data_IF_786241821524
#
_entry.id   IF_786241821524
#
_cell.length_a   1.000
_cell.length_b   1.000
_cell.length_c   1.000
_cell.angle_alpha   90.00
_cell.angle_beta   90.00
_cell.angle_gamma   90.00
#
_symmetry.space_group_name_H-M   'P 1'
#
loop_
_entity.id
_entity.type
_entity.pdbx_description
1 polymer ?
#
# COMPACT_ATOMS: atom_id res chain seq x y z
N UNK A 1 26.61 -1.56 -18.04
CA UNK A 1 26.05 -1.90 -16.83
C UNK A 1 24.78 -1.45 -16.86
N UNK A 2 24.56 -2.33 -16.64
CA UNK A 2 22.67 -2.08 -16.61
C UNK A 2 22.30 -1.35 -15.67
N UNK A 3 21.21 -0.13 -15.83
CA UNK A 3 20.16 0.76 -15.16
C UNK A 3 19.76 -0.05 -14.18
N UNK A 4 19.96 0.34 -12.56
CA UNK A 4 19.24 -0.03 -11.76
C UNK A 4 18.05 0.49 -11.54
N UNK A 5 16.40 -0.16 -12.07
CA UNK A 5 15.43 1.01 -12.35
C UNK A 5 15.39 0.88 -10.66
N UNK A 6 14.35 1.81 -9.96
CA UNK A 6 13.94 2.44 -8.64
C UNK A 6 12.86 1.60 -8.43
N UNK A 7 12.34 0.69 -7.34
CA UNK A 7 10.69 0.11 -6.71
C UNK A 7 10.03 0.69 -5.92
N UNK A 8 8.73 1.17 -6.42
CA UNK A 8 7.77 1.40 -5.15
C UNK A 8 7.03 0.02 -5.18
N UNK A 9 7.49 -0.71 -3.84
CA UNK A 9 6.53 -1.89 -3.60
C UNK A 9 5.51 -1.55 -2.81
N UNK A 10 4.32 -2.00 -3.23
CA UNK A 10 2.74 -2.22 -2.32
C UNK A 10 2.36 -3.11 -1.86
N UNK A 11 2.77 -3.43 -0.79
CA UNK A 11 2.17 -4.82 -0.11
C UNK A 11 0.97 -4.36 1.17
N UNK A 12 0.38 -5.46 0.68
CA UNK A 12 -1.52 -5.39 1.42
C UNK A 12 -2.08 -6.38 1.04
N UNK A 13 -3.59 -5.88 1.45
CA UNK A 13 -4.68 -6.66 1.32
C UNK A 13 -5.41 -6.21 -0.14
N UNK A 14 -6.73 -6.38 0.06
CA UNK A 14 -7.66 -6.20 -0.58
C UNK A 14 -7.45 -5.22 -1.40
N UNK A 15 -7.35 -3.80 -0.28
CA UNK A 15 -6.96 -2.42 -1.34
C UNK A 15 -5.92 -2.42 -1.79
N UNK A 16 -4.77 -3.25 -1.80
CA UNK A 16 -3.53 -3.17 -2.75
C UNK A 16 -3.79 -4.38 -4.05
N UNK A 17 -4.40 -5.29 -3.84
CA UNK A 17 -5.35 -6.34 -4.72
C UNK A 17 -5.53 -5.09 -6.12
N UNK A 18 -6.64 -4.91 -5.65
CA UNK A 18 -7.40 -4.00 -6.56
C UNK A 18 -7.26 -2.62 -6.64
N UNK A 19 -5.48 -2.23 -6.22
CA UNK A 19 -5.50 -1.09 -6.85
C UNK A 19 -4.92 -0.35 -8.19
N UNK A 20 -4.77 -1.21 -9.06
CA UNK A 20 -4.96 -1.48 -10.48
C UNK A 20 -5.97 -1.48 -10.98
N UNK A 21 -7.21 -2.18 -10.42
CA UNK A 21 -8.31 -1.72 -11.29
C UNK A 21 -8.99 -0.90 -11.75
N UNK A 22 -8.83 -0.37 -13.05
CA UNK A 22 -9.42 0.87 -14.01
C UNK A 22 -10.45 1.07 -13.51
N UNK A 23 -11.54 0.44 -12.63
CA UNK A 23 -13.34 0.76 -12.78
C UNK A 23 -13.24 0.89 -11.57
N UNK A 24 -12.77 0.51 -10.28
CA UNK A 24 -12.85 1.13 -8.86
C UNK A 24 -11.77 1.72 -8.19
N UNK A 25 -10.70 1.31 -8.47
CA UNK A 25 -9.42 2.03 -7.04
C UNK A 25 -8.31 2.06 -7.61
N UNK A 26 -8.18 2.76 -8.90
CA UNK A 26 -7.06 2.90 -9.73
C UNK A 26 -5.63 3.48 -9.04
N UNK A 27 -4.96 3.79 -7.29
CA UNK A 27 -4.57 4.48 -6.85
C UNK A 27 -2.55 3.68 -7.28
N UNK A 28 -2.99 2.58 -7.73
CA UNK A 28 -1.60 2.17 -8.07
C UNK A 28 -1.08 2.70 -9.29
N UNK A 29 -2.63 2.49 -10.16
CA UNK A 29 -2.42 2.97 -11.43
C UNK A 29 -1.83 4.64 -12.10
N UNK A 30 -2.49 5.18 -10.80
CA UNK A 30 -1.94 6.77 -10.84
C UNK A 30 -0.91 7.05 -10.73
N UNK A 31 -0.37 6.33 -9.22
CA UNK A 31 0.67 5.58 -8.68
C UNK A 31 2.23 5.74 -9.77
N UNK A 32 1.83 4.83 -10.96
CA UNK A 32 2.78 4.37 -12.01
C UNK A 32 2.43 5.41 -13.28
N UNK A 33 1.78 5.99 -13.16
CA UNK A 33 1.52 6.90 -14.19
C UNK A 33 2.02 8.16 -14.03
N UNK A 34 2.58 8.69 -12.75
CA UNK A 34 3.37 9.99 -11.81
C UNK A 34 4.91 9.37 -12.11
N UNK A 35 5.26 7.92 -11.80
CA UNK A 35 6.70 7.80 -11.58
C UNK A 35 6.88 6.67 -12.61
N UNK A 36 6.38 6.81 -13.50
CA UNK A 36 6.18 6.63 -15.48
C UNK A 36 8.65 7.05 -16.04
N UNK A 37 9.01 5.91 -16.67
CA UNK A 37 10.01 6.36 -16.67
C UNK A 37 11.20 6.49 -15.38
N UNK A 38 10.69 6.55 -14.12
CA UNK A 38 11.41 6.85 -12.90
C UNK A 38 11.54 5.89 -12.25
N UNK A 39 10.29 4.99 -11.61
CA UNK A 39 10.31 4.31 -10.59
C UNK A 39 8.99 2.75 -11.64
N UNK A 40 9.38 1.53 -10.79
CA UNK A 40 8.32 0.69 -11.01
C UNK A 40 7.58 0.39 -9.81
N UNK A 41 5.94 0.18 -9.97
CA UNK A 41 5.30 0.66 -9.10
C UNK A 41 5.02 -1.25 -8.77
N UNK A 42 5.16 -1.75 -7.86
CA UNK A 42 5.06 -3.25 -7.49
C UNK A 42 3.81 -3.40 -6.74
N UNK A 43 2.86 -4.07 -6.86
CA UNK A 43 1.40 -4.48 -6.08
C UNK A 43 2.12 -6.10 -5.47
N UNK A 44 1.67 -5.91 -4.51
CA UNK A 44 1.86 -7.39 -3.98
C UNK A 44 0.63 -7.74 -2.43
N UNK A 45 -0.52 -7.65 -3.32
CA UNK A 45 -1.63 -7.53 -2.59
C UNK A 45 -2.74 -8.74 -2.75
N UNK A 46 -3.04 -8.83 -1.26
CA UNK A 46 -3.72 -10.41 -0.90
C UNK A 46 -4.94 -9.92 -0.64
N UNK A 47 -6.19 -10.39 -1.15
CA UNK A 47 -7.45 -9.96 -0.86
C UNK A 47 -7.67 -11.01 0.61
N UNK A 48 -8.17 -10.53 1.53
CA UNK A 48 -9.27 -11.37 2.82
C UNK A 48 -7.46 -11.76 3.58
N UNK A 49 -6.48 -10.93 3.53
CA UNK A 49 -5.51 -11.33 4.29
C UNK A 49 -5.36 -9.96 5.59
N UNK A 50 -4.75 -10.90 6.44
CA UNK A 50 -4.98 -10.35 8.13
C UNK A 50 -3.57 -10.09 8.10
N UNK A 51 -2.72 -8.80 9.30
CA UNK A 51 -1.55 -8.79 9.62
C UNK A 51 -0.94 -9.81 9.68
N UNK A 52 -1.31 -11.26 10.19
CA UNK A 52 -1.23 -12.45 10.73
C UNK A 52 -0.49 -13.04 9.42
N UNK A 53 -1.28 -13.16 8.35
CA UNK A 53 -1.01 -14.15 7.44
C UNK A 53 -0.25 -13.08 6.78
N UNK A 54 -0.31 -12.02 6.26
CA UNK A 54 1.14 -11.06 6.16
C UNK A 54 2.70 -11.29 6.42
N UNK A 55 2.31 -10.96 7.86
CA UNK A 55 3.57 -11.66 8.30
C UNK A 55 4.49 -13.24 8.04
N UNK A 56 3.15 -14.17 7.86
CA UNK A 56 3.92 -15.14 7.57
C UNK A 56 4.67 -15.67 5.92
N UNK A 57 3.40 -15.04 5.21
CA UNK A 57 4.10 -14.96 3.99
C UNK A 57 5.26 -14.18 3.66
N UNK A 58 5.54 -12.74 3.89
CA UNK A 58 6.50 -11.84 3.78
C UNK A 58 7.66 -12.30 3.62
N UNK A 59 8.37 -13.18 4.30
CA UNK A 59 10.06 -13.91 4.16
C UNK A 59 9.72 -14.88 2.92
N UNK A 60 8.50 -15.14 2.04
CA UNK A 60 8.38 -16.22 0.85
C UNK A 60 8.17 -15.21 -0.52
N UNK A 61 8.20 -14.05 -0.20
CA UNK A 61 7.84 -12.83 -1.42
C UNK A 61 9.18 -12.06 -1.21
N UNK A 62 9.91 -11.80 -0.17
CA UNK A 62 10.72 -10.53 -0.09
C UNK A 62 11.74 -11.11 0.70
N UNK A 63 13.35 -11.37 -0.12
CA UNK A 63 14.15 -11.54 0.32
C UNK A 63 15.66 -10.42 -0.33
N UNK A 64 16.70 -11.14 0.29
CA UNK A 64 17.45 -9.75 -0.20
C UNK A 64 18.01 -9.41 -1.41
N UNK A 65 18.50 -10.33 -2.41
CA UNK A 65 17.98 -10.11 -3.70
C UNK A 65 16.88 -9.25 -4.33
N UNK A 66 15.83 -9.43 -4.37
CA UNK A 66 14.46 -8.92 -4.50
C UNK A 66 14.07 -7.52 -4.13
N UNK A 67 14.64 -7.36 -3.02
CA UNK A 67 14.15 -5.62 -2.59
C UNK A 67 15.95 -4.75 -2.71
N UNK A 68 16.83 -4.75 -3.40
CA UNK A 68 17.48 -4.47 -4.33
C UNK A 68 16.93 -3.41 -4.48
N UNK A 69 17.19 -1.96 -4.85
CA UNK A 69 16.88 -0.71 -5.75
C UNK A 69 15.13 -0.70 -5.28
N UNK A 70 14.95 -1.19 -4.21
CA UNK A 70 13.47 -0.32 -3.55
C UNK A 70 14.13 1.03 -2.57
N UNK A 71 12.98 1.60 -3.24
CA UNK A 71 12.81 2.82 -2.70
C UNK A 71 11.52 3.32 -1.90
N UNK A 72 10.71 2.75 -1.95
CA UNK A 72 9.77 3.22 -0.87
C UNK A 72 9.06 1.63 -0.86
N UNK A 73 8.31 1.31 0.62
CA UNK A 73 7.95 -0.32 1.13
C UNK A 73 6.44 0.42 1.44
N UNK A 74 5.70 -0.01 1.06
CA UNK A 74 4.51 0.51 1.87
C UNK A 74 3.80 -0.65 2.11
N UNK A 75 3.51 -1.16 3.79
CA UNK A 75 2.57 -1.80 4.14
C UNK A 75 1.08 -1.20 4.83
N UNK A 76 -0.13 -1.91 4.23
CA UNK A 76 -1.66 -1.30 4.29
C UNK A 76 -2.04 -2.55 4.60
N UNK A 77 -2.30 -3.00 5.91
CA UNK A 77 -3.15 -4.00 6.14
C UNK A 77 -3.76 -3.33 7.86
N UNK A 78 -4.66 -4.49 8.43
CA UNK A 78 -5.28 -3.90 8.90
C UNK A 78 -7.26 -4.41 8.91
N UNK A 79 -7.51 -3.81 7.59
CA UNK A 79 -9.09 -3.74 7.41
C UNK A 79 -9.17 -5.53 7.31
N UNK A 80 -8.82 -6.45 7.57
CA UNK A 80 -9.55 -7.94 7.72
C UNK A 80 -9.12 -8.26 9.03
N UNK A 81 -8.23 -7.57 9.71
CA UNK A 81 -7.97 -7.64 11.26
C UNK A 81 -9.11 -7.23 12.32
N UNK A 82 -10.23 -6.64 11.68
CA UNK A 82 -11.03 -5.98 12.54
C UNK A 82 -12.57 -7.00 11.84
N UNK A 83 -11.86 -8.09 11.29
CA UNK A 83 -13.29 -8.91 11.41
C UNK A 83 -14.00 -9.61 12.86
N UNK A 84 -15.21 -9.52 13.01
CA UNK A 84 -15.56 -9.53 13.94
C UNK A 84 -15.52 -11.16 15.18
N UNK A 85 -15.00 -10.77 16.14
CA UNK A 85 -14.55 -12.03 16.97
C UNK A 85 -15.69 -13.66 17.24
N UNK A 86 -16.78 -13.03 16.86
CA UNK A 86 -17.56 -13.85 16.93
C UNK A 86 -18.17 -14.43 15.59
N UNK A 87 -18.01 -14.06 14.62
CA UNK A 87 -18.61 -14.46 13.46
C UNK A 87 -17.72 -14.80 12.74
N UNK A 88 -16.51 -14.76 12.94
CA UNK A 88 -15.18 -15.20 11.90
C UNK A 88 -13.83 -14.73 12.68
N UNK A 89 -13.87 -15.68 13.88
CA UNK A 89 -12.83 -15.50 14.84
C UNK A 89 -11.74 -15.64 13.90
N UNK A 90 -11.40 -16.61 13.49
CA UNK A 90 -10.39 -17.13 12.07
C UNK A 90 -10.02 -15.82 11.47
N UNK A 91 -10.37 -14.64 11.63
CA UNK A 91 -9.58 -13.67 10.59
C UNK A 91 -9.33 -12.32 12.10
N UNK A 92 -10.04 -12.86 13.12
CA UNK A 92 -9.80 -11.72 14.13
C UNK A 92 -8.26 -11.85 14.60
N UNK A 93 -8.38 -10.40 14.46
CA UNK A 93 -6.31 -10.24 14.72
C UNK A 93 -6.66 -9.45 16.11
N UNK A 94 -6.50 -9.74 17.60
CA UNK A 94 -6.41 -8.61 18.31
C UNK A 94 -5.46 -7.32 18.22
N UNK A 95 -5.53 -6.51 18.68
CA UNK A 95 -5.13 -5.46 18.08
C UNK A 95 -3.23 -5.06 18.95
N UNK A 96 -3.11 -5.92 19.74
CA UNK A 96 -1.81 -6.43 20.64
C UNK A 96 -1.18 -6.80 19.58
N UNK A 97 -1.65 -8.28 19.16
CA UNK A 97 -0.81 -9.45 17.55
C UNK A 97 -1.39 -8.18 16.36
N UNK A 98 -1.96 -7.66 16.08
CA UNK A 98 -1.96 -6.35 14.95
C UNK A 98 -0.57 -5.88 15.24
N UNK A 99 -0.14 -4.93 16.30
CA UNK A 99 0.54 -4.12 16.85
C UNK A 99 2.33 -4.98 16.68
N UNK A 100 1.94 -6.15 17.00
CA UNK A 100 3.35 -7.02 16.82
C UNK A 100 3.43 -7.61 15.59
N UNK A 101 2.68 -7.96 15.13
CA UNK A 101 3.05 -8.36 13.22
C UNK A 101 3.44 -7.02 12.28
N UNK A 102 2.67 -5.97 12.76
CA UNK A 102 3.71 -4.95 11.79
C UNK A 102 5.04 -4.62 12.60
N UNK A 103 5.27 -4.89 13.74
CA UNK A 103 6.72 -4.74 13.96
C UNK A 103 7.68 -5.53 13.74
N UNK A 104 6.98 -7.17 13.78
CA UNK A 104 7.76 -7.95 13.39
C UNK A 104 8.13 -7.79 11.75
N UNK A 105 7.11 -7.62 10.76
CA UNK A 105 6.85 -7.44 9.68
C UNK A 105 8.46 -6.10 9.10
N UNK A 106 8.55 -5.01 9.92
CA UNK A 106 9.58 -4.08 9.90
C UNK A 106 10.96 -4.90 9.85
N UNK A 107 10.68 -5.46 11.19
CA UNK A 107 12.13 -6.01 11.80
C UNK A 107 12.64 -7.12 10.59
N UNK A 108 11.91 -7.76 10.24
CA UNK A 108 12.42 -8.80 8.87
C UNK A 108 12.64 -8.23 7.31
N UNK A 109 12.27 -7.08 7.43
CA UNK A 109 12.59 -6.20 6.30
C UNK A 109 14.08 -5.42 6.24
N UNK A 110 14.13 -5.07 7.71
CA UNK A 110 15.09 -4.67 8.05
C UNK A 110 16.61 -5.31 7.95
N UNK A 111 16.09 -6.78 8.34
CA UNK A 111 17.21 -8.06 8.17
C UNK A 111 17.65 -8.53 6.95
N UNK A 112 17.06 -8.17 6.03
CA UNK A 112 17.11 -8.44 4.97
C UNK A 112 17.65 -7.28 4.09
N UNK A 113 18.11 -6.29 4.82
CA UNK A 113 18.41 -5.01 4.21
C UNK A 113 17.74 -3.73 4.21
N UNK A 114 16.33 -3.68 3.98
CA UNK A 114 15.63 -2.42 3.51
C UNK A 114 16.27 -1.63 4.40
N UNK A 115 16.30 -0.25 4.40
CA UNK A 115 16.62 0.71 5.64
C UNK A 115 15.41 1.36 5.99
N UNK A 116 15.04 1.43 7.16
CA UNK A 116 13.60 2.08 7.48
C UNK A 116 12.91 3.01 7.31
N UNK A 117 14.17 4.11 6.56
CA UNK A 117 13.51 5.22 6.26
C UNK A 117 12.46 5.56 4.55
N UNK A 118 13.07 4.08 3.71
CA UNK A 118 11.81 3.30 2.80
C UNK A 118 10.41 2.84 3.26
N UNK A 119 9.97 2.54 4.74
CA UNK A 119 9.15 2.05 4.75
C UNK A 119 8.26 3.05 5.37
N UNK A 120 6.91 2.69 4.56
CA UNK A 120 5.63 3.49 5.18
C UNK A 120 4.70 2.94 5.49
N UNK A 121 4.44 3.22 6.93
CA UNK A 121 2.89 2.60 7.16
C UNK A 121 1.47 3.31 6.56
N UNK A 122 0.72 2.82 6.46
CA UNK A 122 -0.82 2.80 6.19
C UNK A 122 -1.42 2.70 7.21
N UNK A 123 -2.56 3.26 8.30
CA UNK A 123 -3.84 2.39 8.63
C UNK A 123 -4.92 2.19 7.92
N UNK A 124 -5.60 1.30 8.24
CA UNK A 124 -6.65 0.95 8.20
C UNK A 124 -7.69 1.75 7.94
N UNK A 125 -8.65 1.84 6.35
CA UNK A 125 -9.45 2.96 6.55
C UNK A 125 -10.78 3.06 7.27
N UNK A 126 -11.41 4.03 7.03
CA UNK A 126 -12.65 3.64 7.86
C UNK A 126 -13.47 2.13 7.48
N UNK A 127 -14.86 1.93 7.88
CA UNK A 127 -15.62 1.09 7.68
C UNK A 127 -17.16 0.92 7.58
N UNK A 128 -18.12 0.98 6.76
CA UNK A 128 -19.39 1.40 7.16
C UNK A 128 -19.95 0.36 6.99
N UNK A 129 -20.54 -0.10 7.90
CA UNK A 129 -21.14 -1.69 8.38
C UNK A 129 -22.51 -1.58 7.46
N UNK A 130 -23.47 -0.63 7.61
CA UNK A 130 -24.49 -0.44 6.96
C UNK A 130 -24.60 -0.84 5.20
N UNK A 131 -23.77 0.40 4.63
CA UNK A 131 -23.44 0.39 3.40
C UNK A 131 -22.59 -1.43 3.03
N UNK A 132 -21.95 -1.83 3.61
CA UNK A 132 -21.35 -3.18 3.56
C UNK A 132 -22.44 -4.24 3.56
N UNK A 133 -23.11 -5.06 5.08
CA UNK A 133 -24.49 -5.41 4.75
C UNK A 133 -25.27 -5.32 3.74
N UNK A 134 -25.56 -3.76 2.70
CA UNK A 134 -26.30 -3.70 2.28
C UNK A 134 -25.89 -4.64 0.91
N UNK A 135 -24.53 -4.10 0.49
CA UNK A 135 -23.81 -4.91 -0.31
C UNK A 135 -23.60 -6.60 -0.33
N UNK A 136 -24.04 -7.45 0.57
CA UNK A 136 -23.70 -8.35 0.83
C UNK A 136 -25.13 -9.33 0.71
N UNK A 137 -25.93 -8.55 1.35
CA UNK A 137 -27.54 -8.58 1.15
C UNK A 137 -27.80 -8.84 -0.45
N UNK A 138 -27.16 -7.85 -1.34
CA UNK A 138 -27.80 -7.67 -2.40
C UNK A 138 -27.40 -8.54 -3.53
N UNK A 139 -25.82 -9.35 -3.10
CA UNK A 139 -25.27 -10.29 -3.79
C UNK A 139 -25.68 -11.57 -3.05
N UNK A 140 -26.21 -12.28 -2.54
CA UNK A 140 -26.54 -13.29 -1.92
C UNK A 140 -25.14 -13.94 -0.84
N UNK A 141 -24.06 -12.62 -0.81
CA UNK A 141 -23.17 -13.12 -0.03
C UNK A 141 -23.09 -13.32 1.39
N UNK A 142 -22.27 -14.16 2.32
CA UNK A 142 -22.08 -13.67 3.56
C UNK A 142 -20.84 -13.68 3.74
N UNK A 143 -20.25 -12.60 4.18
CA UNK A 143 -18.83 -12.00 4.57
C UNK A 143 -18.71 -11.54 6.17
N UNK A 144 -17.54 -11.75 6.22
CA UNK A 144 -17.17 -11.49 7.87
C UNK A 144 -17.62 -10.03 8.07
N UNK A 145 -18.22 -9.47 8.95
CA UNK A 145 -18.72 -8.77 9.71
C UNK A 145 -17.34 -7.79 10.14
N UNK A 146 -17.23 -6.49 10.18
CA UNK A 146 -16.22 -5.65 10.85
C UNK A 146 -16.71 -4.69 12.03
N UNK A 147 -16.30 -4.58 12.97
CA UNK A 147 -16.92 -3.30 13.95
C UNK A 147 -16.28 -2.18 14.23
N UNK A 148 -17.05 -1.45 13.74
CA UNK A 148 -16.55 0.01 13.14
C UNK A 148 -16.08 0.77 14.08
N UNK A 149 -16.42 0.86 15.83
CA UNK A 149 -16.05 1.13 16.84
C UNK A 149 -14.47 0.71 17.27
N UNK A 150 -14.10 -0.46 16.72
CA UNK A 150 -12.78 -0.97 17.01
C UNK A 150 -11.65 -0.23 16.51
N UNK A 151 -12.05 -0.09 14.96
CA UNK A 151 -10.92 0.62 13.83
C UNK A 151 -9.94 1.94 14.68
N UNK A 152 -10.40 2.89 15.28
CA UNK A 152 -9.75 3.75 16.00
C UNK A 152 -8.47 3.01 16.77
N UNK A 153 -8.37 2.07 17.35
CA UNK A 153 -7.76 1.40 17.97
C UNK A 153 -6.65 0.69 17.37
N UNK A 154 -6.78 0.27 16.28
CA UNK A 154 -5.92 -0.53 15.17
C UNK A 154 -5.37 0.39 14.68
N UNK A 155 -6.15 2.16 14.28
CA UNK A 155 -5.55 3.26 13.54
C UNK A 155 -4.61 3.37 14.54
N UNK A 156 -4.53 4.00 16.22
CA UNK A 156 -3.59 4.35 17.09
C UNK A 156 -1.99 3.16 16.97
N UNK A 157 -3.09 1.89 16.96
CA UNK A 157 -2.16 0.99 16.91
C UNK A 157 -0.62 0.90 15.92
N UNK A 158 -1.27 1.40 14.74
CA UNK A 158 -0.39 0.90 13.30
C UNK A 158 0.77 2.70 13.45
N UNK A 159 -0.21 3.80 14.38
CA UNK A 159 0.40 5.13 14.12
C UNK A 159 1.99 4.20 15.40
N UNK A 160 1.30 4.29 16.09
CA UNK A 160 2.41 3.23 17.68
C UNK A 160 3.30 3.32 17.03
N UNK A 161 3.03 2.19 16.51
CA UNK A 161 4.05 0.98 15.88
C UNK A 161 4.90 2.17 15.17
N UNK A 162 4.45 3.27 13.88
CA UNK A 162 5.06 3.98 12.96
C UNK A 162 5.80 4.74 13.64
N UNK A 163 5.92 5.33 14.42
CA UNK A 163 6.27 6.68 15.77
C UNK A 163 7.42 5.72 16.04
N UNK A 164 7.05 4.31 16.74
CA UNK A 164 8.26 3.73 17.72
C UNK A 164 9.18 3.40 16.95
N UNK A 165 8.95 3.20 15.68
CA UNK A 165 9.68 2.56 14.54
C UNK A 165 10.70 3.86 14.07
N UNK A 166 10.14 5.12 13.98
CA UNK A 166 10.17 6.58 13.40
C UNK A 166 10.13 6.25 11.92
N UNK A 167 9.58 5.87 11.41
CA UNK A 167 8.39 5.90 9.75
C UNK A 167 7.46 7.03 9.63
N UNK A 168 7.52 6.84 8.07
CA UNK A 168 6.22 7.64 7.63
C UNK A 168 5.39 7.05 8.03
N UNK A 169 4.12 7.58 8.25
CA UNK A 169 3.05 6.71 8.22
C UNK A 169 1.87 7.69 7.21
N UNK A 170 1.02 7.20 7.10
CA UNK A 170 -0.38 8.05 6.31
C UNK A 170 -1.59 7.31 7.44
N UNK A 171 -2.53 8.20 7.76
CA UNK A 171 -3.55 7.84 8.94
C UNK A 171 -4.50 8.01 7.56
N UNK A 172 -4.94 6.71 7.21
CA UNK A 172 -6.41 6.75 6.07
C UNK A 172 -7.49 7.15 6.66
N UNK A 173 -8.08 6.53 7.96
CA UNK A 173 -8.78 6.61 8.67
C UNK A 173 -9.37 8.34 8.93
N UNK A 174 -8.59 9.02 9.34
CA UNK A 174 -8.58 10.49 10.01
C UNK A 174 -8.72 11.11 8.25
N UNK A 175 -7.95 11.19 7.16
CA UNK A 175 -8.08 11.76 5.86
C UNK A 175 -9.34 11.48 5.37
N UNK A 176 -9.78 10.44 5.15
CA UNK A 176 -11.18 10.03 4.82
C UNK A 176 -12.47 10.83 5.72
N UNK A 177 -12.23 10.72 7.28
CA UNK A 177 -13.26 10.92 8.18
C UNK A 177 -13.13 12.70 7.79
N UNK A 178 -12.04 13.59 7.99
CA UNK A 178 -12.44 14.64 7.12
C UNK A 178 -13.54 15.16 6.46
N UNK A 179 -13.87 14.29 5.71
CA UNK A 179 -15.04 14.92 4.84
C UNK A 179 -16.46 14.13 5.42
N UNK A 180 -17.41 15.03 5.69
CA UNK A 180 -18.64 15.11 5.99
C UNK A 180 -19.51 13.38 5.54
N UNK A 181 -19.43 13.45 4.03
CA UNK A 181 -19.88 12.46 3.14
C UNK A 181 -18.85 11.44 2.78
N UNK A 182 -17.87 10.76 4.17
CA UNK A 182 -16.82 10.17 3.78
C UNK A 182 -16.95 8.38 2.98
N UNK A 183 -18.39 8.08 3.46
CA UNK A 183 -19.17 7.19 2.41
C UNK A 183 -19.12 6.63 1.08
N UNK A 184 -18.47 8.08 0.65
CA UNK A 184 -18.68 8.28 -0.96
C UNK A 184 -17.43 7.18 -1.38
N UNK A 185 -16.44 7.40 -0.36
CA UNK A 185 -15.00 7.08 -0.73
C UNK A 185 -14.82 5.03 -0.59
N UNK A 186 -15.85 4.55 -0.46
CA UNK A 186 -15.86 3.54 -0.36
C UNK A 186 -16.74 2.80 -1.13
N UNK A 187 -16.95 1.88 -1.83
CA UNK A 187 -17.72 1.35 -3.29
C UNK A 187 -18.85 0.22 -2.27
N UNK A 188 -18.00 -0.60 -1.09
CA UNK A 188 -19.25 -1.05 -0.59
C UNK A 188 -19.01 -1.35 0.92
N UNK A 189 -18.75 -0.02 1.27
CA UNK A 189 -18.62 -0.01 2.75
C UNK A 189 -16.84 -0.28 2.93
N UNK A 190 -16.47 -0.64 2.48
CA UNK A 190 -15.03 -1.41 2.56
C UNK A 190 -13.64 -1.15 1.83
N UNK A 191 -14.15 -1.26 0.32
CA UNK A 191 -13.17 -1.12 -0.63
C UNK A 191 -13.45 0.56 -1.76
N UNK A 192 -12.20 0.90 -1.79
CA UNK A 192 -11.96 2.52 -2.10
C UNK A 192 -13.40 2.40 -3.56
N UNK A 193 -13.75 3.68 -3.29
CA UNK A 193 -14.67 4.63 -4.85
C UNK A 193 -13.08 4.84 -5.69
N UNK A 194 -13.16 5.03 -7.02
CA UNK A 194 -12.14 6.13 -7.30
C UNK A 194 -11.82 7.60 -6.72
N UNK A 195 -12.44 7.90 -5.65
CA UNK A 195 -12.91 9.26 -5.36
C UNK A 195 -12.18 8.61 -4.18
N UNK A 196 -12.42 7.61 -3.28
CA UNK A 196 -11.43 6.88 -2.27
C UNK A 196 -9.40 6.33 -2.75
N UNK A 197 -9.76 6.28 -4.32
CA UNK A 197 -8.36 5.46 -4.72
C UNK A 197 -7.62 6.95 -5.24
N UNK A 198 -8.27 8.21 -5.40
CA UNK A 198 -7.68 9.36 -5.81
C UNK A 198 -7.68 10.05 -4.63
N UNK A 199 -8.02 9.89 -3.56
CA UNK A 199 -7.61 10.42 -2.01
C UNK A 199 -6.43 9.81 -1.45
N UNK A 200 -6.11 8.04 -1.53
CA UNK A 200 -5.09 7.45 -1.62
C UNK A 200 -4.00 8.16 -2.19
N UNK A 201 -3.67 8.10 -3.55
CA UNK A 201 -2.86 8.87 -4.42
C UNK A 201 -2.44 9.67 -3.69
N UNK A 202 -3.00 11.11 -3.88
CA UNK A 202 -2.75 12.34 -3.28
C UNK A 202 -1.97 12.34 -2.00
N UNK A 203 -2.37 11.44 -0.61
CA UNK A 203 -1.40 10.94 0.33
C UNK A 203 -0.64 10.50 0.15
N UNK A 204 0.34 9.56 -0.90
CA UNK A 204 0.82 9.20 -0.91
C UNK A 204 2.18 9.36 -2.27
N UNK A 205 1.57 10.22 -2.64
CA UNK A 205 2.59 11.17 -4.03
C UNK A 205 3.35 11.79 -3.25
N UNK A 206 3.51 13.26 -2.40
CA UNK A 206 4.24 13.77 -1.70
C UNK A 206 5.28 13.37 -0.96
N UNK A 207 5.10 12.06 -0.48
CA UNK A 207 5.53 11.01 0.47
C UNK A 207 7.11 10.34 -0.16
N UNK A 208 6.50 9.96 -1.69
CA UNK A 208 6.96 8.95 -2.34
C UNK A 208 7.40 10.01 -3.52
N UNK A 209 7.66 11.25 -3.92
CA UNK A 209 8.18 12.13 -3.95
C UNK A 209 9.36 12.68 -3.49
N UNK A 210 9.47 12.60 -2.44
CA UNK A 210 10.09 13.07 -1.35
C UNK A 210 11.70 11.82 -1.40
N UNK A 211 11.13 10.25 -1.75
CA UNK A 211 12.13 9.36 -1.78
C UNK A 211 12.83 9.09 -3.25
N UNK A 212 12.18 9.37 -3.96
CA UNK A 212 12.44 9.16 -5.30
C UNK A 212 12.34 10.77 -6.04
N UNK A 213 13.39 11.15 -6.68
CA UNK A 213 13.69 12.33 -7.51
C UNK A 213 12.87 11.58 -9.14
N UNK A 214 11.46 12.34 -8.89
CA UNK A 214 10.83 12.21 -10.41
C UNK A 214 10.58 13.56 -11.31
N UNK A 215 11.53 14.26 -11.39
CA UNK A 215 12.22 15.44 -12.12
C UNK A 215 12.79 14.75 -12.91
N UNK A 216 13.53 13.96 -12.86
CA UNK A 216 14.74 13.49 -13.82
C UNK A 216 14.05 11.84 -14.41
N UNK A 217 13.58 11.53 -15.50
CA UNK A 217 13.44 9.92 -16.24
C UNK A 217 14.77 9.24 -16.71
N UNK A 218 14.93 8.20 -16.11
CA UNK A 218 15.91 7.68 -16.37
C UNK A 218 16.64 6.75 -17.54
N UNK A 219 16.52 7.38 -18.16
CA UNK A 219 16.42 7.19 -20.02
C UNK A 219 16.43 8.22 -20.38
N UNK A 220 16.90 8.93 -22.22
CA UNK A 220 16.99 10.15 -22.60
C UNK A 220 15.84 10.18 -23.24
N UNK A 221 15.48 11.64 -23.90
CA UNK A 221 14.24 11.47 -24.67
C UNK A 221 14.11 10.91 -25.87
N UNK A 222 13.28 10.68 -26.30
CA UNK A 222 13.53 9.94 -27.63
C UNK A 222 14.37 10.99 -28.82
N UNK A 223 14.40 12.26 -28.77
CA UNK A 223 14.83 13.09 -29.62
C UNK A 223 16.33 12.98 -28.94
N UNK A 224 16.93 13.12 -28.21
CA UNK A 224 18.23 12.96 -27.98
C UNK A 224 18.57 11.57 -28.33
N UNK A 225 18.08 10.05 -28.33
CA UNK A 225 18.58 8.55 -28.47
C UNK A 225 18.68 8.65 -30.22
N UNK A 226 17.53 9.20 -30.63
CA UNK A 226 17.62 9.33 -32.35
C UNK A 226 18.53 10.03 -32.74
N UNK A 227 19.52 11.32 -32.14
CA UNK A 227 20.52 11.55 -32.94
C UNK A 227 21.69 11.13 -32.57
N UNK A 228 21.71 9.96 -31.89
CA UNK A 228 23.04 8.94 -31.53
C UNK A 228 23.00 8.24 -32.37
N UNK A 229 24.31 7.75 -33.03
CA UNK A 229 23.95 6.67 -33.86
C UNK A 229 24.26 5.16 -33.05
N UNK A 230 23.83 4.33 -33.75
CA UNK A 230 23.31 2.52 -32.86
C UNK A 230 24.87 2.27 -32.04
N UNK A 231 26.06 2.60 -32.85
CA UNK A 231 27.18 2.40 -31.93
C UNK A 231 27.92 3.21 -31.05
N UNK A 232 27.28 4.09 -30.93
CA UNK A 232 27.15 5.36 -29.43
C UNK A 232 26.75 5.13 -28.65
N UNK A 233 25.62 4.45 -28.80
CA UNK A 233 24.05 4.60 -27.86
C UNK A 233 24.52 4.22 -26.56
N UNK A 234 25.80 3.31 -26.17
CA UNK A 234 26.02 3.14 -24.71
C UNK A 234 27.04 3.71 -24.41
N UNK A 235 27.33 5.01 -24.64
CA UNK A 235 28.05 6.16 -24.34
C UNK A 235 27.22 7.47 -23.96
N UNK A 236 25.69 7.34 -24.47
CA UNK A 236 24.66 8.69 -24.36
C UNK A 236 24.00 8.21 -23.19
N UNK A 237 23.79 6.66 -22.76
CA UNK A 237 22.60 6.49 -21.34
C UNK A 237 23.58 6.63 -19.91
N UNK A 238 22.98 7.51 -19.65
CA UNK A 238 23.71 7.48 -18.02
C UNK A 238 23.75 6.53 -17.32
N UNK A 239 25.29 6.38 -16.53
CA UNK A 239 25.62 4.64 -16.04
C UNK A 239 25.54 5.00 -14.72
#
# INVERSE_FOLDING_TARGET
MSVAWPKIVLFGDSQVQFSFDPTSSPWAALLATRFQRVADVITRGFSGYTSRSARIILPRIFYPENILDVEAFVIFFGTNDLSGKDDAPQYHVPVEDYSENLEEMIKYLESIGLKKDKIILMTPGPYHGEKFLKFCEERGRTLPSRDEKIVPEYVEACLNVAKKHNLESINVYEEMKKDEDWPRFLIDGLHFTSDGATLIYELLKPILEKKIDASEMLMPDWRDINSVKPEDASKSVPV
#
